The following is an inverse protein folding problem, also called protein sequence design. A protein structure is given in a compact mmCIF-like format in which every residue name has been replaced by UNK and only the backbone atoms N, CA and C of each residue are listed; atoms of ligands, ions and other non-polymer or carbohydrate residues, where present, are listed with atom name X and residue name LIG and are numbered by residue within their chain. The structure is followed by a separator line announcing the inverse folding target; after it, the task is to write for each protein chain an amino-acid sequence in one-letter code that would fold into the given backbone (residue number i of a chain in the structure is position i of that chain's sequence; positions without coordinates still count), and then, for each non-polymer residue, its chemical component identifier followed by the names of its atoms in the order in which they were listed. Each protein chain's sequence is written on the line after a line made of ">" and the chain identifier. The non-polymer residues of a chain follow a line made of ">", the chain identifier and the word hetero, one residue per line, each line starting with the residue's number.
data_IF_734976645898
#
_entry.id   IF_734976645898
#
_cell.length_a   1.000
_cell.length_b   1.000
_cell.length_c   1.000
_cell.angle_alpha   90.00
_cell.angle_beta   90.00
_cell.angle_gamma   90.00
#
_symmetry.space_group_name_H-M   'P 1'
#
loop_
_entity.id
_entity.type
_entity.pdbx_description
1 polymer ?
#
# COMPACT_ATOMS: atom_id res chain seq x y z
N UNK A 1 -40.45 1.78 -8.97
CA UNK A 1 -39.81 0.28 -9.14
C UNK A 1 -39.36 0.26 -7.63
N UNK A 2 -39.36 -0.85 -7.23
CA UNK A 2 -38.51 -1.20 -5.61
C UNK A 2 -36.68 -1.50 -6.04
N UNK A 3 -35.71 -0.85 -6.14
CA UNK A 3 -34.45 -1.10 -6.37
C UNK A 3 -34.15 -2.13 -4.99
N UNK A 4 -34.08 -3.55 -4.81
CA UNK A 4 -34.12 -4.34 -3.48
C UNK A 4 -32.35 -3.48 -2.93
N UNK A 5 -32.42 -2.99 -1.85
CA UNK A 5 -31.55 -2.94 -0.66
C UNK A 5 -31.19 -4.27 -0.31
N UNK A 6 -30.52 -5.06 -0.91
CA UNK A 6 -30.16 -6.39 -0.30
C UNK A 6 -28.70 -6.43 -0.33
N UNK A 7 -28.08 -5.93 0.81
CA UNK A 7 -26.28 -6.22 0.39
C UNK A 7 -26.03 -5.57 1.67
N UNK A 8 -25.69 -6.39 2.77
CA UNK A 8 -24.92 -5.96 4.32
C UNK A 8 -24.04 -4.88 3.79
N UNK A 9 -24.19 -3.61 4.67
CA UNK A 9 -23.72 -2.56 4.33
C UNK A 9 -22.00 -2.58 4.01
N UNK A 10 -21.52 -2.95 2.77
CA UNK A 10 -20.37 -3.08 2.39
C UNK A 10 -19.59 -1.29 2.13
N UNK A 11 -20.25 -1.07 2.93
CA UNK A 11 -19.54 0.98 2.62
C UNK A 11 -17.64 0.79 3.14
N UNK A 12 -17.09 1.20 1.99
CA UNK A 12 -16.07 1.78 1.81
C UNK A 12 -16.28 3.16 1.65
N UNK A 13 -15.48 4.36 2.08
CA UNK A 13 -15.47 5.45 1.61
C UNK A 13 -13.98 6.25 2.64
N UNK A 14 -13.40 6.94 1.46
CA UNK A 14 -12.21 8.04 1.96
C UNK A 14 -12.76 9.32 2.44
N UNK A 15 -12.30 9.43 4.01
CA UNK A 15 -12.73 10.53 4.91
C UNK A 15 -12.01 11.52 5.22
N UNK A 16 -10.92 11.31 4.78
CA UNK A 16 -9.98 12.33 4.45
C UNK A 16 -8.44 12.00 3.75
N UNK A 17 -7.98 12.98 2.80
CA UNK A 17 -6.41 12.90 2.23
C UNK A 17 -5.73 13.89 3.20
N UNK A 18 -4.76 14.15 3.51
CA UNK A 18 -3.87 14.57 4.12
C UNK A 18 -2.50 14.61 3.58
N UNK A 19 -1.26 15.61 3.88
CA UNK A 19 0.28 15.70 3.53
C UNK A 19 0.77 14.33 3.99
N UNK A 20 0.12 13.26 4.96
CA UNK A 20 1.06 12.48 5.55
C UNK A 20 0.24 11.36 5.09
N UNK A 21 -1.03 11.03 4.47
CA UNK A 21 -1.54 9.96 4.32
C UNK A 21 -3.19 10.30 3.87
N UNK A 22 -3.61 8.63 4.30
CA UNK A 22 -5.58 8.70 3.43
C UNK A 22 -5.96 8.58 5.08
N UNK A 23 -7.24 8.92 5.45
CA UNK A 23 -8.13 8.21 6.31
C UNK A 23 -9.59 7.04 5.43
N UNK A 24 -9.44 5.73 5.75
CA UNK A 24 -10.41 5.19 5.24
C UNK A 24 -11.54 4.78 6.16
N UNK A 25 -12.37 4.72 5.94
CA UNK A 25 -13.51 4.69 6.66
C UNK A 25 -14.43 3.09 6.15
N UNK A 26 -13.99 2.00 6.75
CA UNK A 26 -14.25 0.54 5.89
C UNK A 26 -15.58 0.02 7.18
N UNK A 27 -16.63 -0.56 6.91
CA UNK A 27 -16.93 -1.23 7.43
C UNK A 27 -17.96 -0.83 9.43
N UNK A 28 -17.51 0.54 9.96
CA UNK A 28 -17.55 1.01 10.62
C UNK A 28 -16.24 0.81 11.44
N UNK A 29 -15.29 0.95 11.00
CA UNK A 29 -13.59 0.98 11.39
C UNK A 29 -12.63 2.19 10.58
N UNK A 30 -12.11 3.11 10.95
CA UNK A 30 -11.40 3.45 10.04
C UNK A 30 -9.71 3.01 10.58
N UNK A 31 -9.23 3.29 9.38
CA UNK A 31 -8.06 2.84 8.77
C UNK A 31 -6.90 4.29 8.27
N UNK A 32 -6.21 3.91 8.76
CA UNK A 32 -4.43 5.31 8.11
C UNK A 32 -4.10 4.49 7.55
N UNK A 33 -3.84 5.18 6.46
CA UNK A 33 -2.85 4.64 4.60
C UNK A 33 -1.45 5.93 5.12
N UNK A 34 -0.50 5.46 5.59
CA UNK A 34 0.61 6.53 5.95
C UNK A 34 1.56 6.88 4.11
N UNK A 35 1.60 7.48 3.50
CA UNK A 35 2.42 7.42 2.56
C UNK A 35 3.85 7.32 2.38
N UNK A 36 3.99 7.10 3.84
CA UNK A 36 5.59 6.30 4.25
C UNK A 36 5.75 4.66 4.07
N UNK A 37 4.43 4.11 3.99
CA UNK A 37 3.96 2.21 3.86
C UNK A 37 3.01 2.26 2.61
N UNK A 38 2.46 3.52 2.34
CA UNK A 38 1.90 3.63 0.97
C UNK A 38 2.16 4.34 -0.15
N UNK A 39 3.49 4.51 -0.52
CA UNK A 39 3.74 5.65 -1.11
C UNK A 39 3.48 5.91 -2.86
N UNK A 40 2.74 4.86 -2.83
CA UNK A 40 1.70 5.02 -4.25
C UNK A 40 0.66 5.87 -4.47
N UNK A 41 0.23 6.22 -3.06
CA UNK A 41 -0.99 7.16 -2.99
C UNK A 41 -0.45 8.86 -3.35
N UNK A 42 1.04 9.22 -3.00
CA UNK A 42 1.27 10.52 -2.65
C UNK A 42 1.00 11.51 -3.79
N UNK A 43 1.14 10.57 -4.75
CA UNK A 43 1.29 11.53 -6.34
C UNK A 43 -0.40 11.72 -7.39
N UNK A 44 -0.99 10.99 -6.87
CA UNK A 44 -2.12 10.47 -7.04
C UNK A 44 -3.49 11.66 -7.17
N UNK A 45 -4.37 11.29 -8.07
CA UNK A 45 -5.13 12.44 -8.25
C UNK A 45 -6.13 12.33 -6.88
N UNK A 46 -7.01 12.74 -6.52
CA UNK A 46 -7.94 13.23 -5.50
C UNK A 46 -9.39 11.69 -6.34
N UNK A 47 -9.88 12.31 -7.12
CA UNK A 47 -10.81 11.57 -8.24
C UNK A 47 -10.01 9.77 -7.50
N UNK A 48 -9.11 9.54 -8.33
CA UNK A 48 -8.32 8.48 -7.82
C UNK A 48 -8.21 7.34 -6.87
N UNK A 49 -7.98 8.31 -5.44
CA UNK A 49 -7.94 7.80 -4.77
C UNK A 49 -9.51 7.64 -3.93
N UNK A 50 -10.40 8.56 -4.33
CA UNK A 50 -11.59 8.29 -4.05
C UNK A 50 -12.52 7.28 -4.74
N UNK A 51 -12.13 6.98 -6.00
CA UNK A 51 -12.50 5.44 -6.69
C UNK A 51 -12.56 4.32 -5.80
N UNK A 52 -12.36 3.74 -4.62
CA UNK A 52 -12.00 2.73 -3.79
C UNK A 52 -13.29 1.87 -4.08
N UNK A 53 -13.15 0.23 -4.20
CA UNK A 53 -14.06 -0.60 -4.15
C UNK A 53 -13.28 -1.66 -3.40
N UNK A 54 -14.89 -2.19 -2.59
CA UNK A 54 -14.65 -2.74 -1.49
C UNK A 54 -15.24 -4.75 -2.22
N UNK A 55 -14.31 -5.23 -2.57
CA UNK A 55 -14.51 -7.00 -2.72
C UNK A 55 -14.44 -7.86 -1.54
N UNK A 56 -15.47 -8.86 -1.81
CA UNK A 56 -15.84 -9.53 -0.84
C UNK A 56 -15.68 -9.61 0.74
N UNK A 57 -15.88 -7.78 0.81
CA UNK A 57 -15.86 -7.47 2.49
C UNK A 57 -14.66 -7.32 3.07
N UNK A 58 -14.05 -7.54 2.50
CA UNK A 58 -11.98 -7.80 3.27
C UNK A 58 -11.55 -7.00 2.38
N UNK A 59 -11.10 -6.85 0.95
CA UNK A 59 -10.47 -6.70 -0.29
C UNK A 59 -10.21 -5.14 -0.44
N UNK A 60 -9.78 -4.26 -0.27
CA UNK A 60 -9.84 -2.69 -1.07
C UNK A 60 -9.27 -2.60 -2.59
N UNK A 61 -9.70 -2.05 -3.58
CA UNK A 61 -9.22 -2.10 -4.75
C UNK A 61 -9.15 -0.81 -5.62
N UNK A 62 -8.26 -0.12 -5.72
CA UNK A 62 -8.02 1.16 -6.69
C UNK A 62 -7.80 1.06 -8.25
N UNK A 63 -9.33 1.09 -8.73
CA UNK A 63 -9.15 0.87 -10.42
C UNK A 63 -8.39 1.72 -11.53
N UNK A 64 -7.94 2.91 -10.77
CA UNK A 64 -7.29 3.87 -10.96
C UNK A 64 -6.37 3.74 -11.34
N UNK A 65 -5.71 3.16 -10.10
CA UNK A 65 -3.92 3.31 -9.42
C UNK A 65 -3.08 1.64 -9.90
N UNK A 66 -4.52 1.03 -10.24
CA UNK A 66 -4.28 -0.51 -10.17
C UNK A 66 -3.48 -0.70 -8.18
N UNK A 67 -4.16 -1.14 -7.55
CA UNK A 67 -3.80 -0.68 -6.15
C UNK A 67 -4.45 -1.66 -5.31
N UNK A 68 -4.12 -2.94 -4.68
CA UNK A 68 -4.97 -3.80 -4.14
C UNK A 68 -4.40 -3.76 -2.80
N UNK A 69 -5.54 -3.47 -1.49
CA UNK A 69 -4.80 -3.99 -0.48
C UNK A 69 -6.13 -4.76 0.56
N UNK A 70 -5.59 -5.32 1.16
CA UNK A 70 -6.17 -6.28 2.30
C UNK A 70 -6.38 -5.53 3.58
N UNK A 71 -8.09 -5.54 4.54
CA UNK A 71 -8.01 -5.14 5.56
C UNK A 71 -7.34 -6.08 6.22
N UNK A 72 -7.14 -6.88 6.52
CA UNK A 72 -6.53 -8.26 7.11
C UNK A 72 -5.08 -7.33 7.83
N UNK A 73 -4.60 -6.85 6.54
CA UNK A 73 -3.12 -6.66 6.80
C UNK A 73 -3.02 -5.22 7.72
N UNK A 74 -4.04 -4.53 7.43
CA UNK A 74 -4.14 -3.34 8.38
C UNK A 74 -4.93 -3.31 9.62
N UNK A 75 -5.85 -4.58 9.76
CA UNK A 75 -5.92 -4.86 11.59
C UNK A 75 -4.80 -5.85 12.43
N UNK A 76 -3.37 -6.08 11.01
CA UNK A 76 -2.88 -7.36 11.65
C UNK A 76 -1.74 -7.28 10.90
N UNK A 77 -1.15 -6.46 11.19
CA UNK A 77 0.78 -5.89 10.71
C UNK A 77 1.62 -6.68 10.82
N UNK A 78 1.10 -7.85 12.25
CA UNK A 78 2.62 -7.98 12.60
C UNK A 78 2.18 -9.93 12.35
N UNK A 79 0.68 -10.07 11.62
CA UNK A 79 0.75 -11.56 10.82
C UNK A 79 1.70 -10.79 9.34
N UNK A 80 1.26 -9.94 8.46
CA UNK A 80 2.20 -9.54 7.79
C UNK A 80 3.31 -8.75 8.05
N UNK A 81 4.27 -9.15 8.24
CA UNK A 81 5.57 -8.24 8.40
C UNK A 81 6.12 -8.10 7.11
N UNK A 82 5.68 -7.22 6.37
CA UNK A 82 6.16 -6.41 5.32
C UNK A 82 7.56 -6.41 4.94
N UNK A 83 8.42 -6.99 4.78
CA UNK A 83 9.99 -7.38 4.63
C UNK A 83 10.34 -6.85 3.08
N UNK A 84 9.64 -6.92 2.82
CA UNK A 84 10.58 -5.73 1.21
C UNK A 84 11.37 -5.12 1.26
N UNK A 85 12.58 -5.87 2.45
CA UNK A 85 14.08 -5.84 1.71
C UNK A 85 14.31 -5.25 0.28
N UNK A 86 13.69 -4.41 -0.04
CA UNK A 86 14.58 -3.50 -1.21
C UNK A 86 16.06 -3.07 -0.16
N UNK A 87 16.96 -4.32 -0.06
CA UNK A 87 18.52 -4.50 -0.14
C UNK A 87 18.84 -3.42 -0.73
N UNK A 88 19.03 -2.17 -0.18
CA UNK A 88 20.15 -1.26 -0.52
C UNK A 88 21.36 -2.34 -1.05
N UNK A 89 21.51 -2.29 -2.24
CA UNK A 89 22.74 -3.47 -3.60
C UNK A 89 23.68 -2.29 -3.23
N UNK A 90 24.87 -1.96 -2.12
CA UNK A 90 25.19 -1.58 -2.04
C UNK A 90 26.43 -1.23 -3.47
N UNK A 91 27.05 -0.46 -4.10
CA UNK A 91 27.55 -0.40 -4.88
C UNK A 91 28.62 -1.36 -4.24
N UNK A 92 29.20 -2.49 -4.83
CA UNK A 92 30.39 -3.32 -4.57
C UNK A 92 31.46 -2.58 -6.01
N UNK A 93 31.57 -1.17 -5.63
CA UNK A 93 32.93 -1.06 -6.11
C UNK A 93 34.05 -1.78 -5.55
N UNK A 94 34.82 -2.86 -6.18
CA UNK A 94 35.99 -3.60 -5.43
C UNK A 94 36.31 -5.02 -6.69
N UNK A 95 36.11 -4.65 -7.79
CA UNK A 95 36.65 -4.85 -8.76
C UNK A 95 37.63 -3.61 -9.42
N UNK A 96 39.10 -3.54 -9.72
CA UNK A 96 40.14 -4.70 -9.85
C UNK A 96 41.23 -4.03 -9.48
N UNK A 97 42.79 -4.57 -8.83
CA UNK A 97 44.15 -4.43 -9.28
C UNK A 97 44.53 -5.54 -8.47
N UNK A 98 44.90 -7.09 -8.66
CA UNK A 98 45.54 -7.15 -10.42
C UNK A 98 47.15 -7.05 -9.95
N UNK A 99 47.73 -8.54 -9.18
CA UNK A 99 49.34 -8.71 -9.46
C UNK A 99 50.13 -7.99 -7.50
N UNK A 100 50.31 -9.05 -7.74
CA UNK A 100 51.78 -9.51 -6.78
C UNK A 100 52.38 -10.72 -7.64
N UNK A 101 53.52 -10.59 -7.71
CA UNK A 101 54.15 -11.36 -7.16
C UNK A 101 56.24 -10.53 -7.08
N UNK A 102 56.53 -11.26 -5.70
CA UNK A 102 57.93 -10.76 -5.48
C UNK A 102 58.96 -10.94 -6.38
N UNK A 103 59.63 -10.64 -6.58
CA UNK A 103 61.45 -11.36 -5.99
C UNK A 103 62.29 -10.11 -6.35
N UNK A 104 63.34 -10.07 -5.69
CA UNK A 104 64.38 -9.28 -5.87
C UNK A 104 64.91 -7.63 -5.87
#
# INVERSE_FOLDING_TARGET
>A
MRSLKNGKNISVSVENISSFGIWLFVKGKEYFLSYEEYPYFKDQTLKSIQNVKLFHGFHLYWPDLDVDLEIDNLEHPEKYPRKSKYLNKKPNNSAALGALPMAR
#
